data_IF_793643404784
#
_entry.id   IF_793643404784
#
_cell.length_a   1.000
_cell.length_b   1.000
_cell.length_c   1.000
_cell.angle_alpha   90.00
_cell.angle_beta   90.00
_cell.angle_gamma   90.00
#
_symmetry.space_group_name_H-M   'P 1'
#
loop_
_entity.id
_entity.type
_entity.pdbx_description
1 polymer ?
#
# COMPACT_ATOMS: atom_id res chain seq x y z
N UNK A 1 -30.98 21.97 -8.45
CA UNK A 1 -31.63 22.09 -7.34
C UNK A 1 -30.63 20.77 -6.84
N UNK A 2 -29.52 20.41 -6.75
CA UNK A 2 -29.07 18.67 -6.60
C UNK A 2 -29.23 18.21 -5.09
N UNK A 3 -30.14 17.52 -5.12
CA UNK A 3 -30.57 16.55 -3.61
C UNK A 3 -28.85 16.11 -2.88
N UNK A 4 -28.45 16.94 -1.85
CA UNK A 4 -27.57 16.12 -0.91
C UNK A 4 -27.93 15.26 -0.23
N UNK A 5 -28.14 13.51 -0.70
CA UNK A 5 -28.27 12.40 -0.02
C UNK A 5 -27.83 12.33 1.25
N UNK A 6 -28.81 12.57 2.46
CA UNK A 6 -28.22 12.73 3.92
C UNK A 6 -27.64 11.46 4.18
N UNK A 7 -26.85 11.21 4.89
CA UNK A 7 -25.75 10.58 5.55
C UNK A 7 -26.40 9.64 6.75
N UNK A 8 -26.78 8.58 6.66
CA UNK A 8 -27.59 7.37 6.58
C UNK A 8 -26.58 6.51 7.47
N UNK A 9 -26.81 6.80 9.42
CA UNK A 9 -25.38 5.76 9.83
C UNK A 9 -25.71 4.35 9.81
N UNK A 10 -26.79 4.12 9.56
CA UNK A 10 -27.71 2.42 9.86
C UNK A 10 -27.03 1.45 8.45
N UNK A 11 -26.54 2.39 7.33
CA UNK A 11 -25.89 1.67 6.36
C UNK A 11 -24.44 2.35 5.79
N UNK A 12 -24.88 3.75 6.27
CA UNK A 12 -22.70 4.22 5.93
C UNK A 12 -22.01 4.06 7.15
N UNK A 13 -22.25 2.62 7.65
CA UNK A 13 -21.27 2.20 8.67
C UNK A 13 -19.45 2.25 8.60
N UNK A 14 -19.11 3.56 8.66
CA UNK A 14 -17.63 3.37 8.48
C UNK A 14 -17.13 2.72 10.32
N UNK A 15 -17.24 1.66 10.23
CA UNK A 15 -16.37 1.36 11.11
C UNK A 15 -14.85 1.48 11.18
N UNK A 16 -14.31 2.65 12.18
CA UNK A 16 -13.14 2.98 12.51
C UNK A 16 -12.25 1.56 12.98
N UNK A 17 -11.93 1.02 12.35
CA UNK A 17 -10.61 0.02 13.12
C UNK A 17 -9.52 0.24 14.47
N UNK A 18 -9.54 1.98 13.83
CA UNK A 18 -8.49 2.06 15.21
C UNK A 18 -8.75 2.91 16.11
N UNK A 19 -8.04 2.10 17.31
CA UNK A 19 -7.99 2.07 18.60
C UNK A 19 -8.02 3.88 18.99
N UNK A 20 -8.86 3.87 19.98
CA UNK A 20 -8.60 5.58 20.57
C UNK A 20 -7.40 5.78 21.72
N UNK A 21 -6.46 6.45 21.19
CA UNK A 21 -5.47 6.73 21.81
C UNK A 21 -4.15 6.55 21.24
N UNK A 22 -4.08 5.72 20.25
CA UNK A 22 -3.07 5.11 19.83
C UNK A 22 -2.28 6.01 18.48
N UNK A 23 -1.39 6.29 18.78
CA UNK A 23 -0.38 7.22 17.76
C UNK A 23 -0.01 6.41 16.56
N UNK A 24 -0.39 6.48 15.37
CA UNK A 24 0.48 6.17 14.21
C UNK A 24 1.29 6.51 13.41
N UNK A 25 2.09 7.54 14.34
CA UNK A 25 3.76 8.22 13.85
C UNK A 25 4.08 7.34 14.80
N UNK A 26 4.65 6.26 15.47
CA UNK A 26 5.48 5.56 16.39
C UNK A 26 5.78 4.56 15.82
N UNK A 27 6.74 4.12 15.77
CA UNK A 27 7.91 3.24 15.66
C UNK A 27 6.97 2.20 15.40
N UNK A 28 7.15 0.48 14.63
CA UNK A 28 6.73 -0.17 14.62
C UNK A 28 6.11 -1.20 12.84
N UNK A 29 6.05 -2.28 13.32
CA UNK A 29 5.15 -3.15 12.15
C UNK A 29 4.25 -3.36 11.89
N UNK A 30 3.71 -2.94 10.23
CA UNK A 30 2.37 -2.04 9.55
C UNK A 30 2.29 -3.19 8.27
N UNK A 31 1.00 -4.06 8.64
CA UNK A 31 0.31 -4.86 7.36
C UNK A 31 -0.68 -3.93 6.67
N UNK A 32 -0.03 -3.72 5.54
CA UNK A 32 -0.32 -2.80 4.73
C UNK A 32 -1.23 -3.81 3.62
N UNK A 33 -2.33 -3.87 2.88
CA UNK A 33 -3.61 -3.64 1.86
C UNK A 33 -3.65 -2.43 0.73
N UNK A 34 -2.79 -2.64 -0.13
CA UNK A 34 -3.68 -1.78 -1.39
C UNK A 34 -4.18 -2.29 -2.53
N UNK A 35 -5.29 -2.16 -2.71
CA UNK A 35 -6.29 -2.68 -3.88
C UNK A 35 -6.16 -2.10 -5.51
N UNK A 36 -6.01 -2.80 -6.49
CA UNK A 36 -6.53 -2.25 -7.99
C UNK A 36 -7.85 -1.30 -7.77
N UNK A 37 -7.67 -0.58 -8.27
CA UNK A 37 -9.24 0.17 -8.91
C UNK A 37 -10.04 -0.98 -9.61
N UNK A 38 -11.30 -1.24 -9.17
CA UNK A 38 -12.40 -2.36 -9.15
C UNK A 38 -11.72 -3.53 -9.56
N UNK A 39 -10.23 -3.84 -8.45
CA UNK A 39 -9.39 -4.88 -8.71
C UNK A 39 -9.46 -5.52 -9.65
N UNK A 40 -8.81 -4.71 -10.82
CA UNK A 40 -8.44 -4.90 -11.98
C UNK A 40 -6.81 -5.96 -12.05
N UNK A 41 -6.98 -6.98 -12.61
CA UNK A 41 -5.57 -7.88 -12.86
C UNK A 41 -4.84 -7.07 -13.86
N UNK A 42 -3.64 -6.13 -13.09
CA UNK A 42 -3.03 -4.93 -13.72
C UNK A 42 -1.64 -5.99 -13.92
N UNK A 43 -1.10 -6.35 -12.68
CA UNK A 43 0.21 -7.09 -12.00
C UNK A 43 0.61 -8.06 -12.86
N UNK A 44 -0.15 -8.83 -13.65
CA UNK A 44 0.24 -10.80 -13.51
C UNK A 44 -0.63 -11.47 -13.46
N UNK A 45 -0.34 -12.46 -13.26
CA UNK A 45 -1.46 -13.67 -13.29
C UNK A 45 -1.01 -14.64 -12.54
N UNK A 46 -1.95 -15.75 -12.23
CA UNK A 46 -1.49 -16.94 -10.81
C UNK A 46 -1.51 -18.00 -11.75
N UNK A 47 -0.52 -18.90 -12.30
CA UNK A 47 -0.43 -19.81 -12.91
C UNK A 47 0.14 -21.04 -12.11
N UNK A 48 -0.75 -21.68 -11.44
CA UNK A 48 -0.27 -23.13 -10.93
C UNK A 48 0.22 -22.82 -9.43
N UNK A 49 -0.73 -21.93 -8.81
CA UNK A 49 -0.38 -21.32 -7.45
C UNK A 49 0.34 -20.42 -7.48
N UNK A 50 1.49 -20.16 -8.19
CA UNK A 50 2.33 -19.18 -7.98
C UNK A 50 1.77 -17.72 -8.85
N UNK A 51 2.24 -16.66 -8.41
CA UNK A 51 2.22 -15.43 -9.02
C UNK A 51 3.31 -15.43 -10.22
N UNK A 52 2.83 -14.62 -11.36
CA UNK A 52 3.83 -14.56 -12.34
C UNK A 52 3.40 -13.23 -12.72
N UNK A 53 4.72 -12.43 -12.16
CA UNK A 53 4.48 -10.88 -12.51
C UNK A 53 4.90 -10.87 -14.05
N UNK A 54 3.36 -9.76 -14.75
CA UNK A 54 4.10 -8.86 -15.90
C UNK A 54 5.17 -7.55 -15.26
N UNK A 55 5.24 -7.21 -16.97
CA UNK A 55 6.50 -5.95 -16.63
C UNK A 55 6.14 -4.89 -15.43
N UNK A 56 4.80 -4.62 -15.57
CA UNK A 56 3.62 -3.59 -14.35
C UNK A 56 4.14 -4.23 -13.32
N UNK A 57 4.00 -5.25 -12.99
CA UNK A 57 4.19 -6.01 -11.75
C UNK A 57 5.54 -6.11 -11.02
N UNK A 58 6.27 -6.28 -12.11
CA UNK A 58 8.24 -6.00 -12.11
C UNK A 58 8.33 -4.44 -11.51
N UNK A 59 7.60 -3.66 -12.35
CA UNK A 59 7.76 -2.21 -12.04
C UNK A 59 6.90 -1.59 -10.34
N UNK A 60 6.11 -2.93 -9.90
CA UNK A 60 4.91 -2.27 -8.93
C UNK A 60 6.39 -2.64 -7.77
N UNK A 61 6.84 -4.28 -7.90
CA UNK A 61 7.99 -4.73 -6.91
C UNK A 61 9.22 -3.43 -7.05
N UNK A 62 10.30 -3.15 -7.81
CA UNK A 62 10.80 -2.37 -7.90
C UNK A 62 11.00 -1.48 -7.06
N UNK A 63 9.67 -0.35 -7.73
CA UNK A 63 9.53 0.97 -6.72
C UNK A 63 8.82 0.39 -5.35
N UNK A 64 8.50 -0.33 -5.12
CA UNK A 64 8.72 -0.77 -3.28
C UNK A 64 10.39 -1.23 -2.91
N UNK A 65 10.99 -1.91 -3.70
CA UNK A 65 12.31 -2.24 -2.80
C UNK A 65 13.19 -1.15 -3.05
N UNK A 66 12.58 0.33 -3.75
CA UNK A 66 13.43 1.42 -3.78
C UNK A 66 12.91 2.13 -2.75
N UNK A 67 11.48 2.47 -1.80
CA UNK A 67 11.73 2.96 -1.13
C UNK A 67 12.28 2.91 0.15
N UNK A 68 13.14 2.18 0.64
CA UNK A 68 14.44 2.73 1.45
C UNK A 68 15.66 3.79 1.23
N UNK A 69 15.72 3.64 -0.61
CA UNK A 69 16.45 4.67 -0.77
C UNK A 69 16.05 6.32 -0.64
N UNK A 70 14.93 6.53 -0.48
CA UNK A 70 13.82 7.80 0.06
C UNK A 70 13.64 7.30 1.52
N UNK A 71 13.38 6.64 2.46
CA UNK A 71 12.91 6.48 3.72
C UNK A 71 14.16 5.85 4.10
N UNK A 72 14.39 6.58 4.84
CA UNK A 72 15.88 5.76 5.95
C UNK A 72 15.18 5.02 6.73
N UNK A 73 14.69 5.32 8.07
CA UNK A 73 14.06 5.68 8.76
C UNK A 73 13.08 4.30 8.53
N UNK A 74 12.67 3.18 7.75
CA UNK A 74 12.02 2.16 7.14
C UNK A 74 13.06 1.12 7.03
N UNK A 75 11.88 -0.48 6.94
CA UNK A 75 12.84 -1.95 6.86
C UNK A 75 11.61 -2.12 5.95
N UNK A 76 12.00 -3.20 4.84
CA UNK A 76 10.77 -3.30 4.39
C UNK A 76 10.89 -5.43 5.00
N UNK A 77 10.05 -5.64 5.07
CA UNK A 77 9.87 -7.54 5.42
C UNK A 77 8.88 -7.91 4.52
N UNK A 78 8.19 -8.87 4.78
CA UNK A 78 7.27 -9.80 3.52
C UNK A 78 6.64 -8.81 2.88
N UNK A 79 6.50 -9.03 1.65
CA UNK A 79 5.03 -8.12 0.73
C UNK A 79 5.55 -9.16 -0.37
N UNK A 80 4.14 -8.92 -1.21
CA UNK A 80 3.95 -9.75 -2.37
C UNK A 80 2.96 -8.68 -3.05
N UNK A 81 3.42 -8.76 -4.51
CA UNK A 81 2.69 -8.18 -5.84
C UNK A 81 1.68 -8.75 -6.15
N UNK A 82 0.59 -8.92 -6.38
CA UNK A 82 -0.34 -9.73 -6.78
C UNK A 82 -1.18 -9.23 -7.93
N UNK A 83 -2.11 -10.28 -8.58
CA UNK A 83 -2.30 -9.35 -9.86
C UNK A 83 -3.41 -8.65 -9.77
N UNK A 84 -4.18 -8.44 -8.69
CA UNK A 84 -4.91 -6.88 -8.55
C UNK A 84 -4.87 -6.39 -7.09
N UNK A 85 -3.70 -6.59 -6.24
CA UNK A 85 -3.69 -6.14 -5.07
C UNK A 85 -2.51 -6.42 -5.08
N UNK A 86 -1.68 -5.44 -3.45
CA UNK A 86 -0.15 -5.68 -3.09
C UNK A 86 -0.47 -5.80 -1.65
N UNK A 87 0.38 -6.35 -0.60
CA UNK A 87 0.37 -6.83 0.76
C UNK A 87 1.79 -6.48 0.96
N UNK A 88 2.14 -6.19 2.09
CA UNK A 88 3.02 -5.68 2.81
C UNK A 88 3.23 -5.60 4.15
N UNK A 89 4.40 -6.03 4.98
CA UNK A 89 4.76 -5.74 6.60
C UNK A 89 5.60 -4.75 6.24
N UNK A 90 5.66 -3.46 6.66
CA UNK A 90 6.35 -2.41 6.65
C UNK A 90 7.18 -2.08 8.22
N UNK A 91 7.99 -1.72 8.67
CA UNK A 91 8.53 -1.46 9.82
C UNK A 91 9.11 0.22 9.61
N UNK A 92 8.67 1.09 10.53
CA UNK A 92 8.59 2.13 10.61
C UNK A 92 10.42 2.09 12.38
N UNK A 93 11.53 2.42 11.96
CA UNK A 93 12.54 2.63 12.97
C UNK A 93 12.45 4.30 13.46
N UNK A 94 13.43 4.02 14.58
CA UNK A 94 13.42 5.53 15.63
C UNK A 94 14.46 6.12 13.99
N UNK A 95 13.83 7.63 14.32
CA UNK A 95 14.67 8.55 13.25
C UNK A 95 13.79 9.45 12.23
N UNK A 96 12.52 9.22 12.12
CA UNK A 96 11.63 9.75 11.35
C UNK A 96 11.49 11.21 10.59
N UNK A 97 12.60 11.72 10.86
CA UNK A 97 13.10 13.03 10.75
C UNK A 97 13.63 13.35 8.90
N UNK A 98 12.37 13.85 8.20
CA UNK A 98 13.28 14.32 6.85
C UNK A 98 13.85 15.32 6.74
N UNK A 99 15.56 15.21 6.48
CA UNK A 99 16.18 16.11 6.22
C UNK A 99 15.78 16.83 5.11
N UNK A 100 15.21 17.94 4.99
CA UNK A 100 14.78 18.80 4.33
C UNK A 100 15.68 19.82 4.38
N UNK A 101 16.41 20.29 3.37
CA UNK A 101 17.03 21.57 3.03
C UNK A 101 16.82 22.32 3.59
N UNK A 102 17.40 23.70 4.71
CA UNK A 102 16.39 24.48 5.22
C UNK A 102 16.54 25.69 4.01
N UNK A 103 15.10 25.72 3.70
CA UNK A 103 14.78 27.32 3.39
C UNK A 103 14.81 28.50 4.94
N UNK A 104 15.60 29.46 4.96
CA UNK A 104 15.67 30.26 5.77
C UNK A 104 14.38 30.99 6.15
N UNK A 105 13.91 30.28 7.10
CA UNK A 105 13.17 31.61 8.10
C UNK A 105 11.64 31.10 8.59
N UNK A 106 11.40 30.27 8.50
CA UNK A 106 10.24 29.22 9.49
C UNK A 106 10.49 28.28 10.32
N UNK A 107 10.44 28.47 11.26
CA UNK A 107 10.54 27.14 12.26
C UNK A 107 8.75 26.56 12.26
N UNK A 108 9.42 25.45 11.29
CA UNK A 108 8.81 24.39 10.96
C UNK A 108 8.96 23.22 11.55
N UNK A 109 8.30 22.38 12.76
CA UNK A 109 9.08 20.84 13.45
C UNK A 109 8.69 20.35 12.42
N UNK A 110 9.73 19.20 12.29
CA UNK A 110 9.23 18.05 11.62
C UNK A 110 8.49 16.83 11.83
N UNK A 111 7.97 16.81 10.88
CA UNK A 111 6.42 16.21 11.02
C UNK A 111 6.92 14.75 10.57
N UNK A 112 7.05 13.44 11.76
CA UNK A 112 6.92 12.38 11.55
C UNK A 112 6.73 11.73 10.22
N UNK A 113 7.73 10.96 9.49
CA UNK A 113 7.09 10.11 8.11
C UNK A 113 6.04 9.12 9.17
N UNK A 114 5.13 9.04 8.14
CA UNK A 114 3.74 8.50 8.52
C UNK A 114 3.71 7.32 7.59
N UNK A 115 3.52 5.85 7.56
CA UNK A 115 2.71 5.04 6.78
C UNK A 115 2.00 5.54 5.26
N UNK A 116 0.65 6.66 5.93
CA UNK A 116 0.23 7.18 5.15
C UNK A 116 1.00 7.63 4.00
N UNK A 117 2.13 8.60 4.43
CA UNK A 117 3.04 9.18 3.66
C UNK A 117 3.84 8.60 2.36
N UNK A 118 4.64 7.39 3.23
CA UNK A 118 4.94 6.17 2.16
C UNK A 118 4.24 5.27 0.90
N UNK A 119 2.97 5.14 1.74
CA UNK A 119 1.78 4.58 0.88
C UNK A 119 1.62 5.18 0.03
N UNK A 120 1.15 6.60 0.59
CA UNK A 120 1.06 7.90 -0.97
C UNK A 120 1.74 7.48 -1.80
N UNK A 121 2.87 7.82 -1.64
CA UNK A 121 4.49 8.51 -2.26
C UNK A 121 4.47 6.77 -3.55
N UNK A 122 4.41 5.75 -2.77
CA UNK A 122 4.45 4.82 -3.58
C UNK A 122 3.16 4.47 -4.49
N UNK A 123 1.80 4.63 -3.99
CA UNK A 123 0.55 4.58 -4.96
C UNK A 123 1.00 6.11 -6.31
N UNK A 124 1.58 6.57 -5.82
CA UNK A 124 1.68 7.65 -6.73
C UNK A 124 2.37 7.34 -8.13
N UNK A 125 3.46 7.20 -7.61
CA UNK A 125 5.12 6.69 -8.20
C UNK A 125 4.46 5.70 -9.26
N UNK A 126 3.97 4.51 -8.63
CA UNK A 126 3.73 3.43 -9.47
C UNK A 126 2.52 3.91 -10.60
N UNK A 127 1.91 4.78 -10.12
CA UNK A 127 0.88 5.56 -10.84
C UNK A 127 1.09 5.99 -12.09
N UNK A 128 2.44 7.05 -11.68
CA UNK A 128 3.10 7.60 -12.85
C UNK A 128 4.04 6.88 -13.92
N UNK A 129 4.57 5.50 -12.83
CA UNK A 129 5.27 5.03 -14.04
C UNK A 129 4.29 4.23 -14.91
N UNK A 130 3.33 3.28 -14.40
CA UNK A 130 1.64 2.62 -14.78
C UNK A 130 1.67 3.65 -16.33
N UNK A 131 0.80 5.13 -16.39
CA UNK A 131 1.04 5.47 -17.16
C UNK A 131 1.83 5.53 -18.02
N UNK A 132 3.27 5.69 -18.12
CA UNK A 132 4.32 5.72 -18.96
C UNK A 132 4.16 4.37 -19.35
N UNK A 133 3.83 3.16 -18.88
CA UNK A 133 4.13 1.56 -19.65
C UNK A 133 2.63 1.61 -20.33
N UNK A 134 1.63 2.17 -20.09
CA UNK A 134 0.60 2.57 -20.85
C UNK A 134 0.81 3.18 -22.03
N UNK A 135 1.40 4.44 -22.40
CA UNK A 135 1.56 5.21 -23.60
C UNK A 135 2.62 4.76 -24.10
N UNK A 136 4.02 4.23 -23.61
CA UNK A 136 5.29 3.57 -24.42
C UNK A 136 5.32 2.13 -24.45
N UNK A 137 4.67 1.33 -23.70
CA UNK A 137 5.32 0.04 -23.10
C UNK A 137 4.13 -0.80 -23.29
N UNK A 138 2.90 -0.67 -24.35
CA UNK A 138 1.63 -1.20 -24.36
C UNK A 138 1.08 -1.87 -23.31
N UNK A 139 1.22 -1.35 -21.92
CA UNK A 139 0.56 -1.75 -20.77
C UNK A 139 -0.89 -1.98 -21.22
N UNK A 140 -1.40 -2.76 -20.24
CA UNK A 140 -2.59 -2.90 -20.35
C UNK A 140 -3.74 -1.34 -19.68
N UNK A 141 -4.47 -1.10 -20.18
CA UNK A 141 -5.13 0.06 -20.06
C UNK A 141 -6.22 -0.06 -18.57
N UNK A 142 -6.31 0.86 -17.90
CA UNK A 142 -7.28 0.96 -16.86
C UNK A 142 -8.30 2.52 -16.96
N UNK A 143 -9.26 2.11 -16.02
CA UNK A 143 -10.23 2.88 -16.16
C UNK A 143 -9.97 4.01 -14.88
N UNK A 144 -9.07 5.11 -15.29
CA UNK A 144 -9.11 6.42 -14.51
C UNK A 144 -8.19 6.72 -13.59
N UNK A 145 -8.03 5.44 -12.42
CA UNK A 145 -6.72 5.25 -11.39
C UNK A 145 -6.28 3.61 -11.18
N UNK A 146 -5.29 3.84 -10.69
CA UNK A 146 -4.54 2.07 -10.47
C UNK A 146 -4.85 1.76 -9.60
N UNK A 147 -4.36 2.30 -8.47
CA UNK A 147 -5.50 1.87 -7.18
C UNK A 147 -6.67 2.70 -6.62
N UNK A 148 -6.85 1.82 -5.83
CA UNK A 148 -8.33 2.66 -5.08
C UNK A 148 -7.94 3.77 -4.10
N UNK A 149 -9.02 4.67 -3.51
CA UNK A 149 -8.60 5.52 -3.21
C UNK A 149 -7.67 5.52 -1.39
N UNK A 150 -8.49 4.59 -0.78
CA UNK A 150 -7.93 4.10 0.86
C UNK A 150 -6.75 3.09 0.25
N UNK A 151 -6.05 2.40 1.54
CA UNK A 151 -5.58 1.69 2.01
C UNK A 151 -6.21 0.93 3.09
N UNK A 152 -5.80 -0.60 3.42
CA UNK A 152 -5.96 -1.30 4.82
C UNK A 152 -4.44 -1.15 5.60
N UNK A 153 -4.25 -0.48 6.77
CA UNK A 153 -3.13 -0.70 7.55
C UNK A 153 -3.68 -1.80 8.70
N UNK A 154 -2.66 -1.98 9.20
CA UNK A 154 -3.12 -2.78 10.57
C UNK A 154 -1.78 -3.19 11.65
N UNK A 155 -1.70 -2.31 12.72
CA UNK A 155 -0.28 -2.77 13.34
C UNK A 155 -0.06 -3.96 13.94
N UNK A 156 1.24 -4.69 13.62
CA UNK A 156 1.50 -6.22 14.15
C UNK A 156 2.33 -5.92 15.46
N UNK A 157 1.43 -6.54 16.68
CA UNK A 157 1.85 -6.10 17.94
C UNK A 157 2.49 -7.40 18.75
N UNK A 158 2.57 -8.66 17.82
CA UNK A 158 3.28 -9.95 18.44
C UNK A 158 4.52 -10.42 17.55
N UNK A 159 5.17 -11.41 17.71
CA UNK A 159 5.99 -12.20 16.93
C UNK A 159 5.01 -13.40 16.35
N UNK A 160 4.37 -13.52 16.94
CA UNK A 160 2.96 -14.44 16.46
C UNK A 160 2.07 -13.83 15.22
N UNK A 161 1.71 -12.33 15.95
CA UNK A 161 0.49 -12.09 14.49
C UNK A 161 1.90 -11.73 13.45
N UNK A 162 2.98 -11.46 13.53
CA UNK A 162 3.90 -11.12 12.34
C UNK A 162 4.43 -12.80 11.35
N UNK A 163 4.36 -13.47 12.17
CA UNK A 163 4.92 -14.76 11.37
C UNK A 163 3.29 -15.33 10.93
N UNK A 164 2.06 -15.31 11.53
CA UNK A 164 0.96 -15.26 10.94
C UNK A 164 0.59 -14.38 9.56
N UNK A 165 1.03 -13.34 9.61
CA UNK A 165 0.97 -12.60 8.45
C UNK A 165 1.85 -12.57 7.61
N UNK A 166 3.27 -13.26 7.96
CA UNK A 166 4.25 -13.18 6.81
C UNK A 166 3.72 -14.63 6.11
N UNK A 167 3.30 -15.31 6.60
CA UNK A 167 2.53 -16.76 6.04
C UNK A 167 1.68 -16.56 5.28
N UNK A 168 0.46 -15.55 5.64
CA UNK A 168 -0.23 -14.93 4.71
C UNK A 168 -0.17 -14.77 3.53
N UNK A 169 0.69 -13.32 3.40
CA UNK A 169 1.94 -13.01 2.54
C UNK A 169 2.14 -14.57 1.37
N UNK A 170 3.29 -14.89 2.04
CA UNK A 170 4.16 -16.09 0.77
C UNK A 170 2.71 -16.97 0.24
N UNK A 171 1.85 -17.19 1.30
CA UNK A 171 0.95 -18.27 0.73
C UNK A 171 -0.58 -17.74 -0.15
N UNK A 172 -0.46 -16.37 -0.18
CA UNK A 172 -1.44 -15.50 -1.08
C UNK A 172 -1.45 -15.88 -2.37
N UNK A 173 -0.60 -16.41 -3.19
CA UNK A 173 -0.79 -16.99 -4.69
C UNK A 173 -1.51 -17.60 -4.75
N UNK A 174 -1.25 -19.38 -3.76
CA UNK A 174 -2.16 -20.24 -3.55
C UNK A 174 -3.41 -20.39 -3.30
N UNK A 175 -3.58 -19.24 -2.26
CA UNK A 175 -5.14 -19.07 -1.97
C UNK A 175 -5.65 -17.97 -2.75
N UNK A 176 -5.13 -17.19 -4.09
CA UNK A 176 -6.11 -16.29 -4.53
C UNK A 176 -7.20 -16.37 -4.70
N UNK A 177 -7.94 -17.94 -5.63
CA UNK A 177 -9.02 -18.21 -5.73
C UNK A 177 -9.77 -17.98 -4.52
N UNK A 178 -9.91 -18.18 -3.41
CA UNK A 178 -10.40 -18.25 -1.94
C UNK A 178 -10.28 -16.71 -1.38
N UNK A 179 -9.24 -15.82 -1.95
CA UNK A 179 -9.21 -14.71 -1.21
C UNK A 179 -10.14 -13.60 -1.28
N UNK A 180 -10.62 -12.99 -0.40
CA UNK A 180 -12.00 -12.24 -0.47
C UNK A 180 -11.62 -11.40 -1.19
N UNK A 181 -10.45 -10.91 -1.53
CA UNK A 181 -9.92 -10.03 -2.71
C UNK A 181 -10.34 -10.29 -4.14
N UNK A 182 -10.50 -11.57 -4.06
CA UNK A 182 -10.47 -12.00 -5.62
C UNK A 182 -12.14 -11.73 -6.18
N UNK A 183 -11.39 -10.91 -7.09
CA UNK A 183 -12.72 -10.60 -8.15
C UNK A 183 -12.19 -11.05 -9.51
#
# INVERSE_FOLDING_TARGET
MINKTKYNPLIHNRQSIRLKGYDYSKEGLYFITTCCQERAHLFGEIISDEMILNDAGKMVEAEWLALPNRYKNIKLHEFIVMPNHFHSILEITEGATLVVAPIEGQPQGIAPTTVGEIVGSFKSKTTVEYINGVKNLNWKTFNGKVWQRNYHESIIRSENSYINISSYIIKNPANFKEDKLFK
#
